data_IF_771438997219
#
_entry.id   IF_771438997219
#
_cell.length_a   1.000
_cell.length_b   1.000
_cell.length_c   1.000
_cell.angle_alpha   90.00
_cell.angle_beta   90.00
_cell.angle_gamma   90.00
#
_symmetry.space_group_name_H-M   'P 1'
#
loop_
_entity.id
_entity.type
_entity.pdbx_description
1 polymer ?
#
# COMPACT_ATOMS: atom_id res chain seq x y z
N UNK A 1 -30.24 9.29 10.00
CA UNK A 1 -28.98 9.66 8.73
C UNK A 1 -28.37 8.84 8.32
N UNK A 2 -28.11 8.29 7.44
CA UNK A 2 -26.60 7.40 7.44
C UNK A 2 -25.87 7.88 6.66
N UNK A 3 -24.43 8.42 7.34
CA UNK A 3 -23.36 9.55 6.34
C UNK A 3 -22.63 8.02 5.79
N UNK A 4 -23.06 8.53 4.45
CA UNK A 4 -22.05 7.68 3.40
C UNK A 4 -21.11 8.77 3.00
N UNK A 5 -19.41 7.93 3.13
CA UNK A 5 -18.32 8.46 3.13
C UNK A 5 -17.67 7.80 1.90
N UNK A 6 -17.68 6.70 1.24
CA UNK A 6 -17.14 6.54 -0.13
C UNK A 6 -17.64 4.94 -0.27
N UNK A 7 -17.70 4.81 -1.69
CA UNK A 7 -17.56 3.22 -2.02
C UNK A 7 -16.38 3.15 -2.93
N UNK A 8 -15.93 1.66 -2.53
CA UNK A 8 -14.98 1.11 -2.85
C UNK A 8 -14.77 -0.35 -4.05
N UNK A 9 -15.01 -0.30 -4.93
CA UNK A 9 -14.74 -1.62 -5.73
C UNK A 9 -13.35 -1.97 -5.97
N UNK A 10 -13.48 -3.59 -5.25
CA UNK A 10 -11.96 -4.79 -5.12
C UNK A 10 -12.26 -5.36 -6.63
N UNK A 11 -11.37 -5.66 -7.32
CA UNK A 11 -10.66 -6.47 -7.87
C UNK A 11 -9.55 -7.23 -7.45
N UNK A 12 -9.86 -9.04 -7.38
CA UNK A 12 -8.81 -9.56 -6.95
C UNK A 12 -8.44 -10.77 -7.66
N UNK A 13 -7.20 -10.65 -8.05
CA UNK A 13 -6.59 -12.44 -8.65
C UNK A 13 -5.80 -13.09 -8.21
N UNK A 14 -5.86 -14.47 -8.24
CA UNK A 14 -4.30 -15.04 -7.40
C UNK A 14 -4.29 -16.34 -7.66
N UNK A 15 -3.26 -16.48 -7.94
CA UNK A 15 -2.86 -17.77 -8.92
C UNK A 15 -1.67 -18.63 -8.48
N UNK A 16 -1.47 -19.87 -8.51
CA UNK A 16 0.17 -20.56 -7.89
C UNK A 16 -0.34 -21.51 -9.20
N UNK A 17 0.95 -21.97 -10.27
CA UNK A 17 1.02 -22.29 -11.31
C UNK A 17 2.14 -23.22 -11.18
N UNK A 18 1.82 -24.53 -10.53
CA UNK A 18 2.78 -25.81 -10.84
C UNK A 18 3.75 -25.89 -12.41
N UNK A 19 4.99 -25.34 -11.52
CA UNK A 19 6.05 -25.71 -13.18
C UNK A 19 6.59 -27.27 -13.35
N UNK A 20 7.08 -27.34 -12.41
CA UNK A 20 7.26 -28.86 -11.69
C UNK A 20 7.14 -29.17 -10.27
N UNK A 21 7.86 -30.17 -10.09
CA UNK A 21 7.43 -30.96 -8.48
C UNK A 21 7.62 -30.16 -7.78
N UNK A 22 9.04 -29.54 -7.76
CA UNK A 22 10.05 -28.63 -6.78
C UNK A 22 10.18 -27.43 -7.10
N UNK A 23 9.00 -26.82 -7.63
CA UNK A 23 8.91 -25.46 -8.72
C UNK A 23 7.32 -24.87 -8.80
N UNK A 24 7.31 -23.68 -8.34
CA UNK A 24 5.75 -22.70 -8.32
C UNK A 24 5.81 -21.38 -8.69
N UNK A 25 4.92 -20.96 -9.71
CA UNK A 25 5.47 -19.47 -9.64
C UNK A 25 3.74 -19.01 -9.50
N UNK A 26 3.72 -18.20 -8.58
CA UNK A 26 3.05 -17.22 -7.96
C UNK A 26 2.79 -15.80 -8.38
N UNK A 27 1.52 -15.79 -9.02
CA UNK A 27 0.52 -14.34 -9.47
C UNK A 27 -0.23 -13.58 -8.50
N UNK A 28 -0.37 -12.75 -8.03
CA UNK A 28 -1.23 -12.22 -7.16
C UNK A 28 -1.08 -10.40 -8.09
N UNK A 29 -2.74 -9.86 -8.29
CA UNK A 29 -3.16 -8.45 -8.65
C UNK A 29 -4.59 -8.38 -8.03
N UNK A 30 -4.46 -7.09 -7.40
CA UNK A 30 -5.59 -6.63 -6.53
C UNK A 30 -5.26 -5.41 -7.37
N UNK A 31 -6.58 -4.39 -7.37
CA UNK A 31 -7.25 -3.69 -7.41
C UNK A 31 -8.35 -2.77 -6.62
N UNK A 32 -8.27 -2.12 -6.29
CA UNK A 32 -9.26 -0.50 -5.90
C UNK A 32 -9.41 0.58 -6.52
N UNK A 33 -10.84 0.67 -6.59
CA UNK A 33 -11.34 2.01 -7.08
C UNK A 33 -12.12 2.71 -5.88
N UNK A 34 -11.46 3.46 -5.00
CA UNK A 34 -12.15 4.15 -4.28
C UNK A 34 -12.93 5.41 -4.75
N UNK A 35 -14.64 5.78 -4.64
CA UNK A 35 -14.98 7.16 -4.88
C UNK A 35 -15.72 7.67 -4.00
N UNK A 36 -15.70 9.03 -3.64
CA UNK A 36 -17.07 9.51 -2.91
C UNK A 36 -18.73 8.91 -3.32
N UNK A 37 -19.39 9.36 -2.08
CA UNK A 37 -20.38 8.66 -2.04
C UNK A 37 -21.25 9.25 -1.39
N UNK A 38 -22.81 9.63 -1.68
CA UNK A 38 -24.19 10.62 -0.72
C UNK A 38 -23.62 11.90 -0.76
N UNK A 39 -23.38 12.06 0.91
CA UNK A 39 -23.39 13.65 1.33
C UNK A 39 -21.77 13.97 0.87
N UNK A 40 -20.99 13.09 0.76
CA UNK A 40 -18.87 13.54 0.57
C UNK A 40 -19.18 13.63 2.12
N UNK A 41 -19.27 13.26 2.77
CA UNK A 41 -18.95 13.85 4.37
C UNK A 41 -17.46 13.71 4.95
N UNK A 42 -16.61 12.76 3.75
CA UNK A 42 -15.11 12.71 3.92
C UNK A 42 -14.82 13.89 2.55
N UNK A 43 -15.48 14.56 2.15
CA UNK A 43 -14.74 15.49 1.06
C UNK A 43 -14.68 14.53 0.15
N UNK A 44 -13.90 15.06 -0.93
CA UNK A 44 -13.62 14.83 -2.62
C UNK A 44 -13.10 13.34 -2.31
N UNK A 45 -13.34 12.25 -2.95
CA UNK A 45 -12.63 11.04 -2.94
C UNK A 45 -12.09 10.37 -4.62
N UNK A 46 -11.18 10.35 -4.66
CA UNK A 46 -10.61 9.89 -5.75
C UNK A 46 -9.85 9.02 -6.24
N UNK A 47 -9.54 7.73 -5.74
CA UNK A 47 -8.26 6.90 -5.64
C UNK A 47 -8.26 5.63 -6.04
N UNK A 48 -7.36 5.74 -6.92
CA UNK A 48 -6.79 4.08 -7.53
C UNK A 48 -5.35 3.07 -7.20
N UNK A 49 -5.92 2.26 -6.53
CA UNK A 49 -4.62 1.53 -5.99
C UNK A 49 -4.54 0.22 -6.32
N UNK A 50 -3.69 0.06 -7.19
CA UNK A 50 -2.93 -1.34 -7.48
C UNK A 50 -1.99 -2.10 -7.25
N UNK A 51 -1.68 -3.06 -7.02
CA UNK A 51 -0.75 -4.05 -6.41
C UNK A 51 -0.74 -5.33 -7.39
N UNK A 52 0.53 -5.80 -7.41
CA UNK A 52 1.35 -6.77 -8.43
C UNK A 52 1.65 -7.42 -7.65
N UNK A 53 1.73 -8.70 -7.64
CA UNK A 53 3.19 -9.15 -7.01
C UNK A 53 3.20 -10.89 -7.74
N UNK A 54 4.55 -11.22 -7.60
CA UNK A 54 5.06 -11.99 -8.59
C UNK A 54 5.93 -13.16 -8.22
N UNK A 55 5.68 -14.71 -7.94
CA UNK A 55 7.13 -15.17 -7.02
C UNK A 55 7.39 -16.60 -7.33
N UNK A 56 8.32 -16.68 -7.40
CA UNK A 56 9.14 -18.19 -8.03
C UNK A 56 9.36 -18.71 -6.86
N UNK A 57 8.69 -19.74 -6.25
CA UNK A 57 9.35 -20.77 -4.92
C UNK A 57 9.78 -22.14 -5.79
N UNK A 58 11.45 -22.34 -5.64
CA UNK A 58 11.97 -23.93 -5.72
C UNK A 58 12.39 -24.21 -4.50
N UNK A 59 12.06 -25.87 -4.22
CA UNK A 59 12.27 -26.33 -3.18
C UNK A 59 11.90 -25.53 -1.75
N UNK A 60 12.99 -25.02 -0.81
CA UNK A 60 12.56 -24.33 0.71
C UNK A 60 12.73 -23.20 -0.05
N UNK A 61 12.71 -22.28 -0.90
CA UNK A 61 13.47 -20.95 -0.95
C UNK A 61 12.44 -20.44 -1.83
N UNK A 62 11.81 -19.15 -1.50
CA UNK A 62 10.92 -18.47 -2.15
C UNK A 62 11.36 -17.24 -2.69
N UNK A 63 11.28 -16.30 -3.67
CA UNK A 63 11.62 -15.55 -4.14
C UNK A 63 10.34 -14.78 -4.52
N UNK A 64 10.26 -13.29 -4.22
CA UNK A 64 8.78 -12.02 -5.10
C UNK A 64 9.19 -11.17 -4.87
N UNK A 65 9.14 -10.70 -6.23
CA UNK A 65 8.58 -8.89 -6.75
C UNK A 65 7.52 -8.37 -6.90
N UNK A 66 7.23 -7.01 -6.26
CA UNK A 66 6.00 -6.34 -6.06
C UNK A 66 6.20 -4.73 -6.51
N UNK A 67 5.21 -4.58 -6.96
CA UNK A 67 4.57 -3.65 -7.49
C UNK A 67 3.14 -2.62 -6.70
N UNK A 68 3.84 -1.58 -6.22
CA UNK A 68 2.42 -0.72 -5.71
C UNK A 68 2.47 0.69 -6.78
N UNK A 69 0.96 1.11 -7.29
CA UNK A 69 0.56 2.17 -7.99
C UNK A 69 -0.60 2.58 -7.28
N UNK A 70 0.03 3.91 -7.12
CA UNK A 70 -1.25 4.71 -6.20
C UNK A 70 -1.22 5.87 -7.54
N UNK A 71 -2.62 6.24 -7.69
CA UNK A 71 -2.91 7.28 -8.71
C UNK A 71 -4.15 7.75 -8.39
N UNK A 72 -4.64 8.93 -8.71
CA UNK A 72 -5.50 10.14 -8.66
C UNK A 72 -5.96 11.01 -7.72
N UNK A 73 -6.75 11.84 -7.75
CA UNK A 73 -6.79 12.98 -6.86
C UNK A 73 -6.34 13.14 -5.31
N UNK A 74 -6.56 12.05 -5.21
CA UNK A 74 -6.70 11.35 -3.23
C UNK A 74 -6.08 10.51 -2.87
N UNK A 75 -5.29 9.96 -1.68
CA UNK A 75 -5.01 9.15 -1.14
C UNK A 75 -5.64 8.26 -0.82
N UNK A 76 -5.29 6.67 -0.59
CA UNK A 76 -6.15 5.52 -0.68
C UNK A 76 -6.95 5.84 1.24
N UNK A 77 -7.97 6.11 1.01
CA UNK A 77 -9.06 5.76 2.62
C UNK A 77 -9.48 4.34 2.89
N UNK A 78 -9.26 4.53 4.45
CA UNK A 78 -9.25 3.20 4.91
C UNK A 78 -10.06 3.51 6.17
N UNK A 79 -10.35 2.42 7.37
CA UNK A 79 -11.28 2.14 8.07
C UNK A 79 -10.27 2.35 9.37
N UNK A 80 -10.25 3.82 9.89
CA UNK A 80 -9.82 3.64 11.57
C UNK A 80 -9.47 2.74 12.38
N UNK A 81 -8.51 1.90 12.57
CA UNK A 81 -7.79 0.84 13.23
C UNK A 81 -7.87 -0.03 13.02
N UNK A 82 -8.13 -0.10 11.18
CA UNK A 82 -7.87 -1.10 10.10
C UNK A 82 -6.50 -1.20 9.44
N UNK A 83 -5.98 -2.25 9.31
CA UNK A 83 -5.26 -2.33 8.08
C UNK A 83 -5.96 -2.45 6.46
N UNK A 84 -4.77 -2.22 5.74
CA UNK A 84 -5.65 -2.21 4.34
C UNK A 84 -5.65 -3.30 4.17
N UNK A 85 -6.81 -3.81 3.33
CA UNK A 85 -6.07 -5.41 2.75
C UNK A 85 -5.55 -5.12 1.29
N UNK A 86 -4.13 -4.42 1.64
CA UNK A 86 -3.51 -4.61 0.22
C UNK A 86 -2.60 -5.65 0.74
N UNK A 87 -2.01 -6.50 -0.40
CA UNK A 87 -0.97 -7.38 -0.08
C UNK A 87 0.41 -7.27 0.31
N UNK A 88 0.78 -6.14 0.31
CA UNK A 88 1.87 -5.42 0.75
C UNK A 88 1.71 -4.53 1.68
N UNK A 89 1.37 -4.97 3.00
CA UNK A 89 1.41 -3.94 4.27
C UNK A 89 3.14 -4.16 4.84
N UNK A 90 3.60 -3.11 4.84
CA UNK A 90 4.82 -3.02 5.68
C UNK A 90 4.56 -2.17 6.92
N UNK A 91 5.17 -2.88 7.91
CA UNK A 91 4.77 -3.10 9.47
C UNK A 91 4.94 -1.58 9.49
N UNK A 92 6.06 -0.96 9.41
CA UNK A 92 5.99 0.69 9.25
C UNK A 92 5.63 1.54 8.11
N UNK A 93 5.18 1.34 7.45
CA UNK A 93 4.10 1.81 5.87
C UNK A 93 3.44 1.46 4.97
N UNK A 94 2.17 2.09 4.82
CA UNK A 94 1.51 0.97 4.37
C UNK A 94 1.05 1.54 2.39
N UNK A 95 2.28 2.24 2.58
CA UNK A 95 2.43 2.87 1.05
C UNK A 95 0.99 3.17 0.11
N UNK A 96 0.37 4.25 0.57
CA UNK A 96 -0.78 4.78 0.19
C UNK A 96 -1.31 5.84 -0.02
N UNK A 97 -0.14 6.70 0.01
CA UNK A 97 0.02 8.18 -0.25
C UNK A 97 -0.27 8.68 -1.98
N UNK A 98 -0.84 9.88 -2.51
CA UNK A 98 -1.32 9.92 -3.36
C UNK A 98 -0.11 10.31 -4.46
N UNK A 99 -0.13 9.29 -5.77
CA UNK A 99 0.40 8.82 -6.32
C UNK A 99 1.86 8.39 -6.24
N UNK A 100 1.74 7.76 -5.01
CA UNK A 100 2.77 6.78 -4.83
C UNK A 100 3.39 5.60 -5.31
N UNK A 101 4.41 5.43 -5.45
CA UNK A 101 4.71 4.24 -6.49
C UNK A 101 6.08 3.28 -5.48
N UNK A 102 5.39 2.39 -5.09
CA UNK A 102 6.50 1.32 -4.28
C UNK A 102 6.95 -0.17 -5.36
N UNK A 103 8.11 -0.21 -4.91
CA UNK A 103 8.49 -1.80 -5.17
C UNK A 103 8.87 -2.30 -3.90
N UNK A 104 8.50 -3.87 -3.95
CA UNK A 104 9.33 -4.40 -3.13
C UNK A 104 9.95 -5.86 -3.35
N UNK A 105 11.12 -6.19 -2.99
CA UNK A 105 11.78 -7.82 -3.00
C UNK A 105 11.70 -8.20 -1.90
N UNK A 106 11.23 -9.40 -1.62
CA UNK A 106 11.24 -10.19 -0.88
C UNK A 106 11.69 -11.99 -0.86
N UNK A 107 12.60 -11.86 0.00
CA UNK A 107 13.20 -13.27 0.46
C UNK A 107 12.99 -14.32 1.49
N UNK A 108 11.90 -15.35 1.20
CA UNK A 108 11.58 -16.12 2.45
C UNK A 108 12.73 -17.73 2.29
N UNK A 109 12.78 -18.24 3.24
CA UNK A 109 13.68 -19.26 3.46
C UNK A 109 13.39 -20.50 4.41
N UNK A 110 12.82 -21.49 4.35
CA UNK A 110 12.30 -22.58 4.79
C UNK A 110 13.44 -23.55 5.62
N UNK A 111 13.64 -24.00 6.99
CA UNK A 111 15.18 -24.03 7.31
C UNK A 111 14.60 -26.06 7.48
N UNK A 112 13.15 -26.27 6.93
CA UNK A 112 13.17 -27.71 7.50
C UNK A 112 14.00 -28.54 7.54
N UNK A 113 15.07 -28.66 6.69
CA UNK A 113 16.04 -29.25 6.17
C UNK A 113 16.99 -29.71 7.13
N UNK A 114 16.99 -28.48 8.47
CA UNK A 114 18.50 -28.17 9.37
C UNK A 114 17.74 -28.35 10.51
N UNK A 115 16.54 -27.57 10.96
CA UNK A 115 15.85 -27.24 11.90
C UNK A 115 14.13 -27.01 11.61
N UNK A 116 13.43 -27.96 11.84
CA UNK A 116 12.11 -28.24 11.40
C UNK A 116 11.36 -26.65 12.47
N UNK A 117 10.64 -25.99 11.69
CA UNK A 117 9.64 -24.98 12.43
C UNK A 117 10.44 -24.24 11.91
N UNK A 118 11.84 -23.57 11.73
CA UNK A 118 12.48 -22.28 11.22
C UNK A 118 12.06 -22.25 9.75
N UNK A 119 11.61 -20.96 9.95
CA UNK A 119 11.84 -19.85 8.74
C UNK A 119 12.69 -18.26 8.77
N UNK A 120 13.14 -18.37 7.89
CA UNK A 120 13.89 -16.84 7.51
C UNK A 120 12.99 -16.34 6.56
N UNK A 121 13.11 -15.10 6.55
CA UNK A 121 12.62 -13.82 5.90
C UNK A 121 12.80 -12.37 6.06
N UNK A 122 13.62 -11.99 4.64
CA UNK A 122 13.68 -10.77 4.33
C UNK A 122 13.21 -9.89 3.32
N UNK A 123 12.59 -8.71 3.27
CA UNK A 123 12.06 -7.68 2.38
C UNK A 123 12.78 -6.08 2.57
N UNK A 124 13.40 -5.95 0.73
CA UNK A 124 13.31 -4.37 0.72
C UNK A 124 12.03 -3.88 0.13
N UNK A 125 11.50 -2.56 0.64
CA UNK A 125 10.76 -2.04 -0.45
C UNK A 125 10.81 -0.75 0.04
N UNK A 126 10.80 0.05 -1.02
CA UNK A 126 11.00 1.97 -1.08
C UNK A 126 10.15 1.99 -2.33
N UNK A 127 9.54 3.23 -1.63
CA UNK A 127 8.39 4.23 -2.26
C UNK A 127 9.26 5.46 -2.79
N UNK A 128 8.61 5.99 -4.13
CA UNK A 128 8.62 7.19 -4.54
C UNK A 128 7.66 7.82 -5.47
N UNK A 129 7.53 8.99 -5.83
CA UNK A 129 6.35 10.02 -6.18
C UNK A 129 5.72 10.42 -5.44
N UNK A 130 5.87 10.18 -4.04
CA UNK A 130 4.88 10.68 -3.12
C UNK A 130 4.57 12.37 -3.32
N UNK A 131 3.47 12.34 -3.48
CA UNK A 131 2.91 13.74 -3.22
C UNK A 131 2.49 14.18 -2.00
N UNK A 132 2.85 15.17 -1.11
CA UNK A 132 2.29 15.51 0.09
C UNK A 132 2.50 17.03 -0.02
N UNK A 133 0.99 17.77 -1.05
CA UNK A 133 0.87 19.04 -1.22
C UNK A 133 0.17 19.44 0.21
N UNK A 134 -0.40 18.37 1.39
CA UNK A 134 -1.09 18.89 2.35
C UNK A 134 0.05 19.24 3.20
N UNK A 135 1.21 18.59 3.47
CA UNK A 135 2.49 19.05 4.25
C UNK A 135 2.83 20.41 4.34
N UNK A 136 3.91 20.32 2.82
CA UNK A 136 3.92 21.78 2.35
C UNK A 136 3.08 22.59 2.71
N UNK A 137 1.72 22.25 2.40
CA UNK A 137 0.97 23.50 3.16
C UNK A 137 0.57 24.04 4.32
N UNK A 138 1.13 22.86 5.68
CA UNK A 138 1.25 23.58 6.74
C UNK A 138 2.10 24.32 6.95
N UNK A 139 3.26 24.19 6.82
CA UNK A 139 4.46 24.98 6.65
C UNK A 139 4.34 26.49 6.37
N UNK A 140 3.57 26.78 5.62
CA UNK A 140 3.40 27.87 5.16
C UNK A 140 2.16 28.32 6.00
N UNK A 141 1.16 27.43 6.17
CA UNK A 141 0.06 28.43 7.03
C UNK A 141 0.50 28.52 9.01
N UNK A 142 1.71 27.47 9.37
CA UNK A 142 2.36 27.59 10.45
C UNK A 142 3.20 29.21 10.06
N UNK A 143 4.24 29.58 9.58
CA UNK A 143 4.86 30.52 9.12
C UNK A 143 4.00 31.79 9.05
N UNK A 144 2.99 31.40 8.33
CA UNK A 144 2.00 33.17 7.93
C UNK A 144 1.27 33.40 9.77
N UNK A 145 1.38 31.79 10.25
CA UNK A 145 0.29 32.59 11.60
C UNK A 145 1.42 32.76 12.62
N UNK A 146 2.34 32.22 12.44
CA UNK A 146 3.50 32.49 13.41
C UNK A 146 4.17 34.15 12.49
N UNK A 147 4.26 34.73 11.82
CA UNK A 147 4.87 36.60 11.50
C UNK A 147 3.38 37.25 11.68
N UNK A 148 1.97 36.77 11.81
CA UNK A 148 0.97 37.41 12.02
C UNK A 148 0.21 37.58 13.57
N UNK A 149 1.53 37.14 14.66
CA UNK A 149 1.54 36.81 15.89
C UNK A 149 2.26 37.83 16.97
N UNK A 150 3.37 38.96 15.97
CA UNK A 150 4.16 39.90 16.54
C UNK A 150 3.57 41.19 16.30
N UNK A 151 2.79 41.88 15.82
CA UNK A 151 2.62 43.26 16.18
C UNK A 151 1.87 44.33 16.66
N UNK A 152 1.50 43.85 17.73
CA UNK A 152 1.25 45.12 19.11
C UNK A 152 1.71 45.22 19.98
N UNK A 153 2.72 46.00 20.01
CA UNK A 153 2.88 47.17 21.37
C UNK A 153 2.45 48.60 21.31
#
# INVERSE_FOLDING_TARGET
MILTYSHTHILTYSHTHILTEDMNFYTDFRYFRTVDSGQKAAGEIDNHHGNLIFGVSKNNHKLSAGYIHNSGDTEMPYLSGGETATYMDSWSTDFLNKNEKAYTVRYDYNLKDYIPGLKFMTRFTRGHDINLDHISGLENKKLKKDLNGHSKT
#
